data_IF_471372978875
#
_entry.id   IF_471372978875
#
_cell.length_a   1.000
_cell.length_b   1.000
_cell.length_c   1.000
_cell.angle_alpha   90.00
_cell.angle_beta   90.00
_cell.angle_gamma   90.00
#
_symmetry.space_group_name_H-M   'P 1'
#
loop_
_entity.id
_entity.type
_entity.pdbx_description
1 polymer ?
#
# COMPACT_ATOMS: atom_id res chain seq x y z
N UNK A 1 37.63 47.58 2.29
CA UNK A 1 36.45 47.64 2.03
C UNK A 1 35.38 47.06 3.16
N UNK A 2 35.79 46.60 3.92
CA UNK A 2 34.65 46.12 5.23
C UNK A 2 34.70 47.55 6.11
N UNK A 3 35.58 48.63 6.24
CA UNK A 3 35.40 49.59 7.22
C UNK A 3 34.42 50.43 6.42
N UNK A 4 34.66 50.74 5.35
CA UNK A 4 34.04 51.97 4.36
C UNK A 4 32.30 51.48 4.69
N UNK A 5 31.80 50.02 4.44
CA UNK A 5 30.48 49.72 4.90
C UNK A 5 29.92 50.00 6.19
N UNK A 6 30.67 49.70 7.32
CA UNK A 6 30.34 49.68 8.20
C UNK A 6 30.68 50.96 9.14
N UNK A 7 31.19 51.91 8.56
CA UNK A 7 31.28 53.50 8.31
C UNK A 7 29.61 53.64 8.07
N UNK A 8 29.49 53.59 6.66
CA UNK A 8 28.13 54.10 5.88
C UNK A 8 27.30 53.32 6.97
N UNK A 9 26.74 52.37 7.54
CA UNK A 9 25.47 52.23 8.13
C UNK A 9 25.63 53.20 9.84
N UNK A 10 26.90 53.02 10.06
CA UNK A 10 26.79 53.38 11.71
C UNK A 10 26.46 55.39 11.23
N UNK A 11 27.19 55.79 9.58
CA UNK A 11 26.39 57.15 9.48
C UNK A 11 24.98 57.69 9.17
N UNK A 12 24.57 56.54 8.35
CA UNK A 12 23.29 56.16 7.97
C UNK A 12 22.26 55.44 9.12
N UNK A 13 21.89 55.61 9.88
CA UNK A 13 21.09 55.19 11.05
C UNK A 13 19.73 54.98 9.92
N UNK A 14 19.38 55.55 9.58
CA UNK A 14 17.60 55.60 9.13
C UNK A 14 17.80 53.97 7.91
N UNK A 15 18.87 54.34 6.89
CA UNK A 15 19.44 53.44 5.99
C UNK A 15 19.16 51.88 7.11
N UNK A 16 20.16 51.94 7.89
CA UNK A 16 20.37 51.00 8.65
C UNK A 16 18.61 49.82 8.93
N UNK A 17 18.19 51.14 9.95
CA UNK A 17 17.05 50.67 10.05
C UNK A 17 15.96 50.34 9.76
N UNK A 18 15.72 50.81 8.60
CA UNK A 18 15.31 50.38 7.49
C UNK A 18 15.79 48.56 6.83
N UNK A 19 16.97 48.70 6.45
CA UNK A 19 17.96 47.41 6.23
C UNK A 19 17.27 46.22 7.29
N UNK A 20 17.21 46.69 8.52
CA UNK A 20 17.05 45.99 9.73
C UNK A 20 15.32 45.43 9.34
N UNK A 21 14.70 46.49 9.58
CA UNK A 21 13.26 45.99 9.33
C UNK A 21 13.01 44.74 8.01
N UNK A 22 13.66 44.96 6.98
CA UNK A 22 13.45 44.50 5.73
C UNK A 22 14.05 42.94 6.27
N UNK A 23 15.31 43.05 6.80
CA UNK A 23 15.64 41.65 7.08
C UNK A 23 14.86 40.98 8.32
N UNK A 24 14.28 41.18 9.32
CA UNK A 24 13.35 40.77 10.04
C UNK A 24 12.18 40.54 9.74
N UNK A 25 11.68 41.26 8.59
CA UNK A 25 9.86 40.91 7.77
C UNK A 25 10.29 39.40 7.19
N UNK A 26 11.36 39.72 6.28
CA UNK A 26 11.94 38.05 5.49
C UNK A 26 12.26 37.37 6.63
N UNK A 27 12.87 37.02 7.78
CA UNK A 27 13.26 36.10 8.30
C UNK A 27 11.88 35.56 8.85
N UNK A 28 10.74 36.34 9.26
CA UNK A 28 9.26 36.27 9.82
C UNK A 28 8.09 35.62 8.56
N UNK A 29 8.67 35.69 7.57
CA UNK A 29 7.69 35.61 6.50
C UNK A 29 8.33 34.12 6.00
N UNK A 30 9.76 33.76 5.90
CA UNK A 30 10.40 32.48 5.75
C UNK A 30 10.68 31.76 7.60
N UNK A 31 9.66 31.82 8.03
CA UNK A 31 10.15 31.13 9.88
C UNK A 31 9.06 29.74 10.10
N UNK A 32 9.53 29.29 9.92
CA UNK A 32 9.24 27.29 10.24
C UNK A 32 8.20 26.92 11.13
N UNK A 33 8.11 28.48 11.83
CA UNK A 33 6.92 28.68 13.12
C UNK A 33 5.65 28.97 12.41
N UNK A 34 4.77 28.52 12.63
CA UNK A 34 3.46 29.31 12.23
C UNK A 34 2.58 30.21 12.64
N UNK A 35 3.32 31.07 12.09
CA UNK A 35 2.69 32.59 13.25
C UNK A 35 2.01 32.88 12.08
N UNK A 36 0.67 32.91 12.93
CA UNK A 36 -0.51 33.78 11.89
C UNK A 36 -0.25 35.41 11.90
N UNK A 37 0.69 35.81 10.85
CA UNK A 37 0.85 37.40 10.96
C UNK A 37 -0.12 37.75 10.02
N UNK A 38 -1.24 37.48 9.63
CA UNK A 38 -2.45 37.93 8.82
C UNK A 38 -1.91 39.31 8.00
N UNK A 39 -0.79 39.40 7.64
CA UNK A 39 -1.05 41.09 6.68
C UNK A 39 0.73 40.65 6.05
N UNK A 40 1.65 39.57 6.46
CA UNK A 40 2.53 39.42 5.24
C UNK A 40 2.03 38.17 4.74
N UNK A 41 2.75 37.95 3.42
CA UNK A 41 2.44 36.66 2.72
C UNK A 41 3.51 35.54 3.45
N UNK A 42 3.35 33.93 3.98
CA UNK A 42 3.98 33.66 4.16
C UNK A 42 4.31 32.51 3.26
N UNK A 43 5.84 32.09 3.46
CA UNK A 43 6.21 31.35 2.67
C UNK A 43 7.37 30.61 3.67
N UNK A 44 7.28 29.69 4.55
CA UNK A 44 7.95 28.85 5.47
C UNK A 44 8.66 28.03 4.96
N UNK A 45 9.87 27.99 5.10
CA UNK A 45 10.96 27.04 5.07
C UNK A 45 10.63 25.91 5.65
N UNK A 46 10.33 24.88 4.69
CA UNK A 46 9.83 23.34 5.02
C UNK A 46 10.76 22.93 5.95
N UNK A 47 10.48 22.19 7.31
CA UNK A 47 11.66 21.73 8.25
C UNK A 47 10.70 20.42 8.67
N UNK A 48 11.50 19.36 8.25
CA UNK A 48 10.93 18.10 8.73
C UNK A 48 11.44 17.98 10.08
N UNK A 49 10.97 16.86 11.55
CA UNK A 49 11.79 16.46 12.03
C UNK A 49 12.55 15.11 11.84
N UNK A 50 12.42 15.12 10.43
CA UNK A 50 13.22 13.73 10.09
C UNK A 50 13.11 14.19 9.17
N UNK A 51 14.50 14.60 8.55
CA UNK A 51 14.50 15.41 6.58
C UNK A 51 14.36 13.91 5.80
N UNK A 52 13.90 14.18 4.44
CA UNK A 52 13.84 13.38 3.60
C UNK A 52 14.97 13.50 2.89
N UNK A 53 16.17 12.58 3.02
CA UNK A 53 17.36 12.91 2.57
C UNK A 53 17.76 11.67 1.71
N UNK A 54 16.21 10.82 1.44
CA UNK A 54 16.20 9.65 0.29
C UNK A 54 16.81 9.94 -0.66
N UNK A 55 17.16 9.21 -1.68
CA UNK A 55 17.07 9.47 -3.27
C UNK A 55 15.70 8.88 -3.45
N UNK A 56 15.24 9.47 -4.41
CA UNK A 56 13.46 9.59 -4.83
C UNK A 56 13.09 8.35 -5.68
N UNK A 57 13.30 7.17 -4.90
CA UNK A 57 13.22 5.86 -4.34
C UNK A 57 11.51 5.62 -4.68
N UNK A 58 10.83 4.65 -5.93
CA UNK A 58 10.06 4.08 -6.24
C UNK A 58 10.07 2.52 -6.02
N UNK A 59 9.11 1.92 -5.50
CA UNK A 59 9.16 0.16 -5.54
C UNK A 59 7.92 -0.01 -6.44
N UNK A 60 8.35 -1.33 -7.72
CA UNK A 60 7.14 -2.08 -7.86
C UNK A 60 7.08 -3.16 -7.36
N UNK A 61 6.21 -4.34 -7.04
CA UNK A 61 5.83 -5.44 -6.76
C UNK A 61 4.78 -6.29 -7.18
N UNK A 62 5.52 -7.52 -7.22
CA UNK A 62 4.46 -8.53 -8.38
C UNK A 62 4.80 -9.78 -7.59
N UNK A 63 3.74 -10.15 -7.10
CA UNK A 63 3.58 -11.69 -6.60
C UNK A 63 3.17 -12.62 -7.82
N UNK A 64 3.96 -13.80 -7.70
CA UNK A 64 3.38 -14.95 -8.89
C UNK A 64 3.70 -16.32 -7.62
N UNK A 65 3.00 -16.30 -6.68
CA UNK A 65 3.27 -17.40 -5.73
C UNK A 65 3.50 -18.99 -6.63
N UNK A 66 4.01 -19.75 -5.43
CA UNK A 66 4.71 -21.00 -6.35
C UNK A 66 5.64 -20.99 -7.68
N UNK A 67 6.71 -19.87 -7.82
CA UNK A 67 7.46 -19.89 -9.11
C UNK A 67 8.52 -19.83 -8.91
N UNK A 68 9.70 -20.32 -9.08
CA UNK A 68 10.86 -20.20 -8.94
C UNK A 68 11.50 -18.59 -9.26
N UNK A 69 12.64 -18.16 -8.46
CA UNK A 69 13.56 -16.90 -8.43
C UNK A 69 13.93 -16.81 -10.02
N UNK A 70 13.85 -17.89 -10.86
CA UNK A 70 14.44 -17.56 -12.29
C UNK A 70 13.05 -17.37 -13.43
N UNK A 71 11.94 -17.93 -13.04
CA UNK A 71 10.75 -17.72 -14.10
C UNK A 71 10.02 -16.47 -13.26
N UNK A 72 10.24 -15.95 -11.79
CA UNK A 72 10.20 -14.54 -11.71
C UNK A 72 10.54 -14.25 -12.74
N UNK A 73 12.05 -13.69 -12.28
CA UNK A 73 13.18 -12.86 -13.22
C UNK A 73 12.66 -12.87 -15.01
N UNK A 74 12.40 -14.15 -15.46
CA UNK A 74 12.64 -13.84 -16.74
C UNK A 74 10.88 -13.79 -17.18
N UNK A 75 10.09 -13.67 -16.64
CA UNK A 75 8.79 -13.57 -17.14
C UNK A 75 8.24 -12.67 -16.48
N UNK A 76 8.23 -12.09 -15.24
CA UNK A 76 8.09 -10.96 -14.73
C UNK A 76 9.12 -9.53 -14.58
N UNK A 77 10.31 -9.52 -13.68
CA UNK A 77 11.37 -8.72 -13.59
C UNK A 77 11.68 -8.28 -14.21
N UNK A 78 12.31 -9.06 -15.82
CA UNK A 78 12.96 -8.13 -16.68
C UNK A 78 12.13 -7.99 -18.05
N UNK A 79 11.05 -7.99 -17.86
CA UNK A 79 9.71 -7.58 -18.98
C UNK A 79 9.38 -6.36 -18.22
N UNK A 80 9.16 -6.27 -16.75
CA UNK A 80 8.83 -4.50 -16.25
C UNK A 80 10.05 -3.99 -16.21
N UNK A 81 11.31 -3.98 -15.84
CA UNK A 81 12.60 -3.42 -15.80
C UNK A 81 12.55 -2.61 -16.56
N UNK A 82 12.59 -3.73 -18.01
CA UNK A 82 12.77 -3.17 -19.88
C UNK A 82 11.73 -2.54 -20.17
N UNK A 83 10.42 -2.53 -19.56
CA UNK A 83 9.28 -1.21 -19.70
C UNK A 83 9.48 0.06 -19.38
N UNK A 84 10.06 -0.01 -17.92
CA UNK A 84 10.54 1.02 -17.00
C UNK A 84 11.36 2.09 -17.17
N UNK A 85 12.55 1.27 -17.60
CA UNK A 85 13.32 2.15 -18.33
C UNK A 85 13.03 3.45 -19.16
N UNK A 86 12.06 3.34 -19.58
CA UNK A 86 11.44 4.23 -20.86
C UNK A 86 10.75 6.00 -19.91
N UNK A 87 11.11 5.31 -19.06
CA UNK A 87 10.13 7.19 -17.98
C UNK A 87 11.53 7.70 -18.18
N UNK A 88 11.10 8.89 -18.39
CA UNK A 88 11.79 10.22 -18.22
C UNK A 88 12.42 10.59 -16.52
N UNK A 89 13.81 10.83 -17.18
CA UNK A 89 14.33 11.24 -15.21
C UNK A 89 14.55 9.67 -14.48
N UNK A 90 14.31 8.42 -14.81
CA UNK A 90 15.22 7.81 -14.38
C UNK A 90 16.44 7.26 -14.47
N UNK A 91 17.23 7.90 -12.82
CA UNK A 91 18.41 7.14 -12.56
C UNK A 91 19.23 5.67 -12.83
N UNK A 92 18.64 4.84 -12.30
CA UNK A 92 18.81 3.91 -12.32
C UNK A 92 17.81 2.61 -11.87
N UNK A 93 17.64 1.57 -12.67
CA UNK A 93 16.26 0.42 -12.37
C UNK A 93 17.45 -0.66 -11.80
N UNK A 94 16.59 -1.16 -10.80
CA UNK A 94 17.25 -2.37 -9.99
C UNK A 94 16.22 -3.34 -9.63
N UNK A 95 16.08 -5.12 -10.04
CA UNK A 95 15.38 -5.50 -9.57
C UNK A 95 16.02 -6.86 -8.84
N UNK A 96 15.29 -7.55 -7.96
CA UNK A 96 15.01 -8.58 -7.35
C UNK A 96 14.42 -9.34 -7.33
N UNK A 97 14.65 -10.86 -7.63
CA UNK A 97 13.48 -11.99 -7.83
C UNK A 97 13.91 -12.92 -6.85
N UNK A 98 12.42 -13.36 -6.18
CA UNK A 98 12.84 -14.56 -5.07
C UNK A 98 11.42 -14.97 -5.60
N UNK A 99 11.80 -16.22 -4.63
CA UNK A 99 10.49 -17.33 -4.10
C UNK A 99 8.96 -16.53 -4.48
N UNK A 100 8.15 -16.42 -5.66
CA UNK A 100 7.08 -16.32 -5.95
C UNK A 100 6.78 -14.45 -5.76
N UNK A 101 7.86 -13.65 -5.90
CA UNK A 101 8.11 -12.82 -6.03
C UNK A 101 8.94 -11.64 -6.32
N UNK A 102 8.67 -10.55 -6.89
CA UNK A 102 9.34 -9.72 -7.88
C UNK A 102 9.78 -8.45 -7.49
N UNK A 103 10.72 -7.43 -6.88
CA UNK A 103 11.23 -6.29 -6.08
C UNK A 103 11.62 -5.82 -7.14
N UNK A 104 11.04 -4.19 -7.93
CA UNK A 104 11.65 -3.73 -8.99
C UNK A 104 11.95 -2.11 -8.30
N UNK A 105 13.29 -1.79 -7.98
CA UNK A 105 13.46 -0.49 -7.27
C UNK A 105 13.34 0.73 -8.62
N UNK A 106 13.20 1.13 -8.24
CA UNK A 106 13.30 2.75 -9.53
C UNK A 106 13.49 4.21 -8.84
N UNK A 107 14.85 4.20 -9.44
CA UNK A 107 15.57 5.46 -8.77
C UNK A 107 15.31 6.68 -9.66
N UNK A 108 14.76 7.57 -9.07
CA UNK A 108 14.63 8.93 -9.86
C UNK A 108 16.02 9.99 -9.99
N UNK A 109 16.02 10.99 -10.49
CA UNK A 109 16.86 11.61 -10.48
C UNK A 109 16.34 12.56 -9.52
N UNK A 110 17.28 13.84 -9.01
CA UNK A 110 16.98 14.50 -7.55
C UNK A 110 15.88 15.70 -7.59
N UNK A 111 15.93 16.17 -8.74
CA UNK A 111 14.75 17.26 -9.38
C UNK A 111 13.60 16.73 -9.87
N UNK A 112 13.30 15.38 -9.27
CA UNK A 112 12.22 14.37 -10.30
C UNK A 112 11.17 14.38 -8.97
N UNK A 113 9.95 15.66 -9.10
CA UNK A 113 8.63 15.28 -8.37
C UNK A 113 8.41 14.09 -7.85
N UNK A 114 8.05 13.48 -6.34
CA UNK A 114 7.79 12.29 -5.78
C UNK A 114 6.70 11.87 -6.34
N UNK A 115 5.77 12.63 -6.73
CA UNK A 115 4.71 12.04 -6.85
C UNK A 115 3.81 12.19 -8.53
N UNK A 116 4.81 12.43 -8.92
CA UNK A 116 4.95 12.90 -10.56
C UNK A 116 5.55 11.30 -10.97
N UNK A 117 6.55 10.92 -10.16
CA UNK A 117 7.68 9.76 -10.42
C UNK A 117 6.24 8.84 -10.65
N UNK A 118 5.77 8.09 -9.51
CA UNK A 118 4.87 7.78 -9.22
C UNK A 118 3.70 7.65 -10.16
N UNK A 119 3.07 8.91 -10.67
CA UNK A 119 1.92 8.87 -11.83
C UNK A 119 2.55 8.69 -13.08
N UNK A 120 4.06 8.44 -13.52
CA UNK A 120 4.80 7.82 -14.62
C UNK A 120 4.70 6.89 -14.26
N UNK A 121 5.23 5.98 -13.55
CA UNK A 121 5.00 4.19 -13.60
C UNK A 121 3.98 3.65 -13.36
N UNK A 122 2.70 4.37 -12.54
CA UNK A 122 1.73 3.68 -13.03
C UNK A 122 0.65 3.97 -14.43
N UNK A 123 1.28 4.79 -15.00
CA UNK A 123 0.63 4.82 -16.59
C UNK A 123 1.94 4.05 -17.50
N UNK A 124 3.08 3.84 -17.44
CA UNK A 124 3.64 2.78 -18.05
C UNK A 124 2.92 1.18 -17.38
N UNK A 125 2.97 1.16 -16.12
CA UNK A 125 2.33 -0.28 -15.82
C UNK A 125 0.92 -0.62 -16.54
N UNK A 126 0.31 0.37 -16.53
CA UNK A 126 -1.25 0.33 -17.21
C UNK A 126 -1.13 0.41 -18.86
N UNK A 127 -0.30 0.76 -19.52
CA UNK A 127 -0.08 0.87 -20.92
C UNK A 127 0.90 -0.70 -21.17
N UNK A 128 1.04 -1.26 -20.26
CA UNK A 128 1.96 -2.72 -20.88
C UNK A 128 0.53 -3.12 -21.64
N UNK A 129 1.59 -3.74 -23.14
CA UNK A 129 0.90 -4.54 -24.23
C UNK A 129 0.29 -6.08 -23.30
N UNK A 130 -0.68 -6.63 -23.70
CA UNK A 130 -1.70 -7.41 -23.01
C UNK A 130 -0.19 -8.72 -23.72
N UNK A 131 -0.67 -9.93 -22.76
CA UNK A 131 0.84 -10.73 -22.65
C UNK A 131 2.24 -10.35 -22.43
N UNK A 132 2.30 -9.18 -22.03
CA UNK A 132 3.97 -8.90 -21.72
C UNK A 132 3.73 -9.68 -20.42
N UNK A 133 2.74 -9.77 -19.19
CA UNK A 133 3.11 -10.48 -17.56
C UNK A 133 2.06 -11.77 -18.51
N UNK A 134 2.56 -13.03 -17.20
CA UNK A 134 1.35 -13.86 -17.32
C UNK A 134 0.15 -13.33 -17.08
N UNK A 135 -0.96 -14.45 -17.27
CA UNK A 135 -2.13 -14.39 -16.86
C UNK A 135 -2.47 -14.70 -14.86
N UNK A 136 -2.97 -13.93 -14.87
CA UNK A 136 -3.21 -13.76 -13.49
C UNK A 136 -2.07 -13.24 -12.57
N UNK A 137 -0.87 -12.52 -13.22
CA UNK A 137 -0.26 -11.58 -12.65
C UNK A 137 -0.66 -9.92 -12.59
N UNK A 138 -0.39 -9.13 -12.03
CA UNK A 138 -0.57 -7.89 -11.67
C UNK A 138 0.38 -7.13 -11.17
N UNK A 139 0.85 -5.92 -11.47
CA UNK A 139 1.89 -5.24 -10.79
C UNK A 139 1.91 -4.69 -10.08
N UNK A 140 1.90 -4.00 -8.67
CA UNK A 140 1.78 -3.18 -7.76
C UNK A 140 2.33 -2.29 -7.44
N UNK A 141 2.24 -0.56 -7.38
CA UNK A 141 2.89 0.46 -6.89
C UNK A 141 3.04 0.59 -5.31
N UNK A 142 4.29 0.09 -4.60
CA UNK A 142 4.59 0.10 -3.83
C UNK A 142 3.96 1.30 -2.90
N UNK A 143 3.75 1.64 -1.22
CA UNK A 143 3.41 2.65 -0.47
C UNK A 143 3.94 3.91 -0.96
N UNK A 144 3.07 5.11 -0.45
CA UNK A 144 3.77 6.47 -1.28
C UNK A 144 4.05 7.10 0.12
N UNK A 145 5.22 6.58 0.51
CA UNK A 145 6.52 6.76 1.44
C UNK A 145 7.64 6.03 1.38
N UNK A 146 8.95 6.78 1.68
CA UNK A 146 10.24 6.38 1.99
C UNK A 146 10.08 5.55 3.24
N UNK A 147 11.45 4.96 3.56
CA UNK A 147 11.61 3.83 4.43
C UNK A 147 11.82 4.71 5.78
N UNK A 148 12.36 6.20 5.90
CA UNK A 148 12.48 7.20 6.35
C UNK A 148 10.87 7.74 7.35
N UNK A 149 9.49 7.59 6.27
CA UNK A 149 8.57 7.56 6.82
C UNK A 149 7.86 6.46 7.74
N UNK A 150 8.30 5.81 8.19
CA UNK A 150 8.09 4.79 9.68
C UNK A 150 8.35 5.69 10.94
N UNK A 151 7.38 6.15 11.40
CA UNK A 151 7.35 7.32 12.41
C UNK A 151 7.08 6.63 13.54
N UNK A 152 6.29 5.89 13.75
CA UNK A 152 5.48 5.33 14.80
C UNK A 152 5.46 3.46 14.69
N UNK A 153 5.97 3.29 15.57
CA UNK A 153 5.88 1.28 16.01
C UNK A 153 4.66 1.09 17.54
N UNK A 154 4.23 0.32 17.27
CA UNK A 154 2.91 0.24 18.12
C UNK A 154 2.66 -1.74 18.61
N UNK A 155 2.68 -2.34 19.49
CA UNK A 155 2.22 -3.71 19.52
C UNK A 155 0.67 -3.42 19.97
N UNK A 156 0.14 -4.53 19.66
CA UNK A 156 -1.14 -5.36 19.75
C UNK A 156 -0.89 -6.03 20.63
N UNK A 157 -1.16 -6.28 22.06
CA UNK A 157 -1.10 -7.18 23.51
C UNK A 157 -2.39 -7.11 23.90
N UNK A 158 -3.12 -8.22 24.43
CA UNK A 158 -3.78 -8.50 25.47
C UNK A 158 -3.44 -8.20 26.72
N UNK A 159 -4.55 -7.17 27.67
CA UNK A 159 -4.16 -6.67 28.61
C UNK A 159 -5.10 -7.21 29.75
N UNK A 160 -5.10 -6.96 30.91
CA UNK A 160 -5.59 -7.67 31.89
C UNK A 160 -6.51 -6.20 32.35
N UNK A 161 -7.67 -6.16 33.20
CA UNK A 161 -8.64 -4.90 34.03
C UNK A 161 -7.85 -4.11 34.68
N UNK A 162 -5.85 -4.54 35.17
CA UNK A 162 -5.42 -3.77 35.39
C UNK A 162 -4.28 -2.66 34.34
N UNK A 163 -4.70 -3.00 33.33
CA UNK A 163 -3.97 -3.12 32.09
C UNK A 163 -2.68 -3.20 31.74
N UNK A 164 -2.22 -4.33 32.72
CA UNK A 164 -1.10 -5.50 32.68
C UNK A 164 -1.25 -5.98 31.13
N UNK A 165 0.23 -6.12 30.92
CA UNK A 165 0.58 -7.51 29.14
C UNK A 165 -0.29 -8.54 30.30
N UNK A 166 -1.40 -9.35 29.85
CA UNK A 166 -2.09 -10.46 30.51
C UNK A 166 -1.62 -11.67 29.61
N UNK A 167 -1.25 -11.63 28.52
CA UNK A 167 -1.23 -13.09 27.47
C UNK A 167 -2.96 -13.04 27.10
N UNK A 168 -3.06 -14.27 26.84
CA UNK A 168 -4.61 -14.74 26.38
C UNK A 168 -4.78 -14.89 25.24
N UNK A 169 -4.78 -14.01 24.67
CA UNK A 169 -4.62 -13.50 23.24
C UNK A 169 -4.38 -14.26 21.75
N UNK A 170 -4.67 -14.97 21.46
CA UNK A 170 -4.74 -15.78 20.30
C UNK A 170 -3.54 -14.81 19.18
N UNK A 171 -2.14 -14.89 18.60
CA UNK A 171 -1.79 -13.98 17.62
C UNK A 171 -2.27 -13.83 16.19
N UNK A 172 -3.43 -14.98 16.15
CA UNK A 172 -4.15 -15.42 15.18
C UNK A 172 -5.62 -14.21 15.10
N UNK A 173 -6.03 -14.51 16.07
CA UNK A 173 -7.45 -13.07 16.63
C UNK A 173 -6.41 -11.82 16.94
N UNK A 174 -5.58 -11.09 17.27
CA UNK A 174 -4.75 -10.07 16.97
C UNK A 174 -4.08 -9.39 15.69
N UNK A 175 -3.90 -10.55 15.22
CA UNK A 175 -3.34 -10.34 13.81
C UNK A 175 -5.20 -9.31 12.93
N UNK A 176 -5.82 -10.43 12.99
CA UNK A 176 -7.39 -10.12 12.62
C UNK A 176 -7.55 -9.12 12.91
N UNK A 177 -7.45 -8.87 14.14
CA UNK A 177 -7.98 -7.02 14.73
C UNK A 177 -7.13 -5.89 14.08
N UNK A 178 -5.63 -6.28 14.12
CA UNK A 178 -5.19 -5.24 13.53
C UNK A 178 -5.24 -5.18 12.06
N UNK A 179 -5.22 -6.23 11.04
CA UNK A 179 -5.85 -5.75 9.50
C UNK A 179 -7.03 -5.37 9.55
N UNK A 180 -8.17 -5.76 9.94
CA UNK A 180 -9.83 -5.57 9.39
C UNK A 180 -10.08 -3.90 10.82
N UNK A 181 -9.84 -3.77 11.21
CA UNK A 181 -9.99 -2.93 12.36
C UNK A 181 -8.86 -1.63 13.13
N UNK A 182 -8.00 -2.07 13.31
CA UNK A 182 -7.17 -1.05 14.03
C UNK A 182 -6.30 -0.59 12.62
N UNK A 183 -5.31 -1.26 11.29
CA UNK A 183 -5.28 -0.55 10.52
C UNK A 183 -6.23 0.35 9.49
N UNK A 184 -7.40 -0.21 9.64
CA UNK A 184 -8.19 0.75 8.81
C UNK A 184 -8.75 2.32 9.40
N UNK A 185 -9.02 1.54 11.06
CA UNK A 185 -8.86 3.50 11.68
C UNK A 185 -7.67 4.26 11.19
N UNK A 186 -6.58 3.39 11.65
CA UNK A 186 -5.32 4.42 11.45
C UNK A 186 -4.99 4.93 10.10
N UNK A 187 -5.43 4.15 8.99
CA UNK A 187 -5.16 4.91 7.71
C UNK A 187 -6.20 6.05 7.35
N UNK A 188 -7.25 6.14 8.01
CA UNK A 188 -8.33 7.56 7.97
C UNK A 188 -7.22 8.99 8.85
N UNK A 189 -6.60 8.63 9.60
CA UNK A 189 -5.65 9.75 9.99
C UNK A 189 -4.80 10.63 9.31
N UNK A 190 -5.39 11.93 9.37
CA UNK A 190 -4.54 12.89 8.33
C UNK A 190 -2.80 12.92 8.58
N UNK A 191 -2.51 12.62 7.33
CA UNK A 191 -0.96 12.26 7.40
C UNK A 191 -0.10 11.11 7.23
N UNK A 192 -1.47 9.71 7.69
CA UNK A 192 -1.06 8.48 7.71
C UNK A 192 -1.59 7.71 6.42
N UNK A 193 0.30 7.66 5.51
CA UNK A 193 0.08 6.99 4.38
C UNK A 193 -0.41 5.25 4.00
N UNK A 194 0.43 4.76 5.27
CA UNK A 194 0.44 3.16 5.36
C UNK A 194 0.27 2.88 6.68
N UNK A 195 -0.41 1.61 7.40
CA UNK A 195 -0.33 0.78 8.31
C UNK A 195 0.55 -0.36 8.36
N UNK A 196 1.24 -1.13 7.99
CA UNK A 196 2.22 -2.18 7.67
C UNK A 196 1.63 -3.07 9.41
N UNK A 197 1.51 -4.54 8.71
CA UNK A 197 1.28 -4.97 9.91
C UNK A 197 2.23 -6.31 10.34
N UNK A 198 3.50 -6.17 10.49
CA UNK A 198 4.38 -7.59 11.05
C UNK A 198 4.04 -8.42 12.32
N UNK A 199 3.94 -9.74 11.84
CA UNK A 199 3.50 -10.67 12.86
C UNK A 199 2.60 -10.98 12.98
N UNK A 200 2.09 -12.40 13.85
CA UNK A 200 0.74 -12.77 14.07
C UNK A 200 0.85 -14.35 12.85
N UNK A 201 -0.45 -14.11 13.00
CA UNK A 201 -0.95 -15.13 12.01
C UNK A 201 -2.34 -14.77 11.07
N UNK A 202 -2.24 -14.40 9.93
CA UNK A 202 -3.31 -14.34 9.11
C UNK A 202 -4.19 -15.63 8.62
N UNK A 203 -5.60 -15.21 9.19
CA UNK A 203 -6.59 -16.02 8.81
C UNK A 203 -6.75 -16.54 7.72
N UNK A 204 -6.40 -18.06 7.55
CA UNK A 204 -6.89 -18.44 6.07
C UNK A 204 -7.34 -20.18 6.44
N UNK A 205 -8.28 -20.54 5.53
CA UNK A 205 -9.25 -21.76 5.38
C UNK A 205 -8.35 -22.79 4.67
N UNK A 206 -7.69 -23.57 5.36
CA UNK A 206 -7.06 -24.92 4.59
C UNK A 206 -7.54 -25.72 4.11
N UNK A 207 -7.81 -26.48 2.74
CA UNK A 207 -8.66 -27.09 2.38
C UNK A 207 -7.63 -28.58 1.85
N UNK A 208 -7.29 -29.97 3.23
CA UNK A 208 -7.10 -31.08 2.77
C UNK A 208 -7.59 -31.71 1.89
N UNK A 209 -6.77 -32.24 0.59
CA UNK A 209 -7.32 -33.18 -0.05
C UNK A 209 -7.11 -34.62 0.38
N UNK A 210 -7.97 -35.66 0.08
CA UNK A 210 -7.70 -36.71 0.18
C UNK A 210 -7.85 -37.59 -1.30
N UNK A 211 -6.63 -37.92 -1.92
CA UNK A 211 -6.59 -38.61 -3.30
C UNK A 211 -7.41 -39.99 -3.04
N UNK A 212 -7.37 -40.62 -2.03
CA UNK A 212 -7.75 -41.93 -2.10
C UNK A 212 -9.85 -41.44 -2.57
N UNK A 213 -10.15 -40.38 -1.94
CA UNK A 213 -11.50 -40.43 -1.98
C UNK A 213 -12.05 -39.77 -3.02
N UNK A 214 -10.79 -38.78 -3.41
CA UNK A 214 -10.75 -38.30 -5.50
C UNK A 214 -11.26 -39.33 -5.90
N UNK A 215 -9.86 -40.34 -5.75
CA UNK A 215 -10.35 -41.94 -6.95
C UNK A 215 -11.71 -41.93 -6.54
N UNK A 216 -11.61 -42.63 -5.67
CA UNK A 216 -13.42 -43.43 -5.27
C UNK A 216 -14.59 -42.40 -5.93
N UNK A 217 -14.53 -41.45 -6.12
CA UNK A 217 -15.23 -40.76 -6.47
C UNK A 217 -15.24 -40.06 -7.40
N UNK A 218 -14.65 -40.44 -8.52
CA UNK A 218 -14.14 -40.06 -9.36
C UNK A 218 -14.07 -38.72 -10.01
N UNK A 219 -13.46 -37.69 -9.22
CA UNK A 219 -13.14 -36.24 -8.46
C UNK A 219 -11.91 -35.58 -9.02
N UNK A 220 -11.45 -35.02 -9.80
CA UNK A 220 -10.34 -34.35 -10.08
C UNK A 220 -10.79 -33.06 -9.49
N UNK A 221 -9.18 -32.52 -9.27
CA UNK A 221 -8.81 -31.37 -8.50
C UNK A 221 -9.28 -29.99 -8.90
N UNK A 222 -9.76 -29.81 -10.25
CA UNK A 222 -9.88 -28.81 -10.91
C UNK A 222 -11.77 -28.86 -10.53
N UNK A 223 -12.46 -29.89 -10.36
CA UNK A 223 -13.51 -29.76 -9.93
C UNK A 223 -13.67 -29.31 -8.67
N UNK A 224 -13.07 -29.51 -7.67
CA UNK A 224 -12.78 -29.26 -6.01
C UNK A 224 -12.78 -27.71 -6.32
N UNK A 225 -11.64 -27.29 -6.84
CA UNK A 225 -11.18 -25.81 -6.66
C UNK A 225 -11.83 -24.49 -7.42
N UNK A 226 -13.00 -25.28 -8.51
CA UNK A 226 -13.99 -24.76 -9.16
C UNK A 226 -15.32 -24.25 -8.21
N UNK A 227 -15.36 -25.95 -7.48
CA UNK A 227 -16.47 -26.04 -6.44
C UNK A 227 -16.45 -24.73 -5.41
N UNK A 228 -15.14 -24.67 -4.55
CA UNK A 228 -14.67 -23.80 -3.51
C UNK A 228 -14.78 -22.37 -4.30
N UNK A 229 -14.07 -21.82 -5.86
CA UNK A 229 -14.40 -20.66 -5.69
C UNK A 229 -15.74 -20.54 -6.17
N UNK A 230 -16.84 -21.51 -7.03
CA UNK A 230 -18.28 -21.25 -6.93
C UNK A 230 -19.17 -20.71 -5.71
N UNK A 231 -18.67 -21.86 -4.28
CA UNK A 231 -19.31 -21.54 -3.29
C UNK A 231 -19.08 -20.36 -2.39
N UNK A 232 -17.86 -19.43 -2.70
CA UNK A 232 -17.57 -18.31 -2.36
C UNK A 232 -18.67 -17.01 -3.45
N UNK A 233 -19.49 -16.95 -3.43
CA UNK A 233 -20.01 -15.72 -4.32
C UNK A 233 -21.41 -15.71 -3.76
N UNK A 234 -21.79 -13.99 -3.69
CA UNK A 234 -23.01 -13.67 -3.43
C UNK A 234 -23.60 -13.42 -4.93
N UNK A 235 -24.99 -13.78 -5.35
CA UNK A 235 -25.41 -13.79 -6.87
C UNK A 235 -26.36 -12.51 -6.20
N UNK A 236 -26.47 -11.85 -7.14
CA UNK A 236 -27.59 -10.79 -7.23
C UNK A 236 -28.80 -11.44 -8.25
N UNK A 237 -29.94 -11.97 -7.83
CA UNK A 237 -31.04 -11.81 -9.14
C UNK A 237 -31.88 -10.69 -9.01
N UNK A 238 -32.54 -11.01 -10.35
CA UNK A 238 -33.77 -9.52 -10.75
C UNK A 238 -34.35 -9.41 -9.37
N UNK A 239 -35.12 -8.32 -9.63
CA UNK A 239 -36.41 -8.02 -8.73
C UNK A 239 -37.44 -8.46 -8.88
N UNK A 240 -38.63 -9.25 -7.79
CA UNK A 240 -39.92 -10.00 -8.43
C UNK A 240 -41.16 -9.00 -8.04
N UNK A 241 -42.11 -8.69 -8.92
CA UNK A 241 -43.08 -7.61 -8.63
C UNK A 241 -43.78 -8.05 -7.99
N UNK A 242 -44.46 -8.13 -6.86
CA UNK A 242 -45.80 -8.85 -5.77
C UNK A 242 -46.07 -7.91 -5.06
N UNK A 243 -47.78 -7.83 -5.86
CA UNK A 243 -48.76 -6.98 -4.78
C UNK A 243 -48.51 -5.78 -4.87
N UNK A 244 -47.83 -4.84 -5.97
CA UNK A 244 -47.44 -3.41 -6.10
C UNK A 244 -46.43 -3.65 -5.16
N UNK A 245 -45.74 -3.63 -4.96
CA UNK A 245 -44.32 -3.83 -4.20
C UNK A 245 -43.36 -4.56 -4.94
N UNK A 246 -41.68 -4.11 -4.89
CA UNK A 246 -40.88 -4.87 -5.34
C UNK A 246 -39.75 -5.91 -4.47
N UNK A 247 -39.81 -6.70 -4.69
CA UNK A 247 -38.73 -7.50 -3.40
C UNK A 247 -37.37 -8.14 -4.18
N UNK A 248 -36.87 -7.47 -4.32
CA UNK A 248 -35.33 -8.06 -4.63
C UNK A 248 -34.69 -9.13 -3.81
N UNK A 249 -34.34 -10.63 -4.95
CA UNK A 249 -34.03 -11.76 -4.89
C UNK A 249 -32.71 -11.84 -4.50
N UNK A 250 -31.64 -11.98 -3.61
CA UNK A 250 -30.31 -12.41 -3.40
C UNK A 250 -30.13 -13.78 -3.03
N UNK A 251 -29.25 -14.52 -3.49
CA UNK A 251 -28.54 -15.61 -3.25
C UNK A 251 -27.26 -15.16 -2.22
N UNK A 252 -27.44 -15.17 -1.02
CA UNK A 252 -26.23 -15.57 -0.15
C UNK A 252 -25.51 -16.46 0.11
N UNK A 253 -23.87 -16.54 -0.65
CA UNK A 253 -23.52 -17.69 -0.70
C UNK A 253 -22.09 -17.18 -0.53
N UNK A 254 -21.75 -16.18 0.30
CA UNK A 254 -20.46 -16.20 1.30
C UNK A 254 -20.30 -17.01 2.35
N UNK A 255 -19.17 -17.61 2.28
CA UNK A 255 -18.87 -18.50 3.20
C UNK A 255 -18.50 -17.64 4.66
N UNK A 256 -18.78 -18.36 5.64
CA UNK A 256 -18.92 -17.51 7.12
C UNK A 256 -18.18 -18.45 7.89
N UNK A 257 -18.00 -19.82 8.08
CA UNK A 257 -17.96 -20.96 8.42
C UNK A 257 -17.17 -22.14 7.97
N UNK A 258 -16.76 -22.93 8.62
CA UNK A 258 -15.79 -24.24 7.82
C UNK A 258 -17.21 -24.98 7.31
N UNK A 259 -18.57 -25.05 8.24
CA UNK A 259 -19.59 -26.07 7.81
C UNK A 259 -19.92 -25.35 6.23
N UNK A 260 -20.03 -24.36 5.96
CA UNK A 260 -20.24 -23.76 4.46
C UNK A 260 -19.34 -24.27 3.56
N UNK A 261 -18.14 -24.44 3.79
CA UNK A 261 -17.08 -25.19 2.83
C UNK A 261 -17.24 -26.44 2.66
N UNK A 262 -17.45 -27.17 3.88
CA UNK A 262 -17.66 -28.91 3.67
C UNK A 262 -19.09 -28.78 3.08
N UNK A 263 -19.77 -28.55 3.07
CA UNK A 263 -21.02 -28.73 2.30
C UNK A 263 -20.97 -28.09 1.04
N UNK A 264 -20.30 -27.46 0.66
CA UNK A 264 -20.19 -27.38 -0.84
C UNK A 264 -19.88 -28.59 -1.85
N UNK A 265 -21.02 -28.68 -2.35
CA UNK A 265 -21.45 -29.73 -3.75
C UNK A 265 -20.03 -29.18 -5.01
N UNK A 266 -19.16 -30.68 -4.83
CA UNK A 266 -18.40 -30.42 -6.18
C UNK A 266 -19.05 -31.19 -7.30
N UNK A 267 -19.78 -32.21 -7.46
CA UNK A 267 -20.78 -32.94 -8.47
C UNK A 267 -22.18 -33.35 -8.14
N UNK A 268 -23.15 -32.69 -9.06
CA UNK A 268 -24.23 -33.75 -8.84
C UNK A 268 -24.01 -35.24 -10.07
N UNK A 269 -24.48 -36.35 -9.60
CA UNK A 269 -24.55 -37.55 -10.25
C UNK A 269 -25.83 -38.17 -9.99
N UNK A 270 -26.67 -38.40 -11.27
CA UNK A 270 -27.54 -39.08 -11.02
C UNK A 270 -29.24 -38.67 -9.87
N UNK A 271 -29.12 -37.45 -9.61
CA UNK A 271 -29.54 -36.76 -8.64
C UNK A 271 -29.66 -36.82 -7.26
N UNK A 272 -27.97 -37.61 -7.30
CA UNK A 272 -27.56 -37.48 -5.56
C UNK A 272 -26.38 -36.56 -5.30
#
# INVERSE_FOLDING_TARGET
MLNKIIKFFLENKLVTFLVLIVFISWGIINSPFGWETGILPQDPVPVDAIPDIGENQQIVYTEWAGRSPQDIEDQVSYPLTTSLLGIPGVKTIRSNSIFGLSSIYIIFDEDVEFYWSRTRILEKLNSLPPGTLPEDVTPALGPDATALGQIYWYTLEGRDKDGNPAGGWDPHELRTIQDFYVRYSLTTAKGVAEVASIGGFVKEYQIDIDPNAMKAYGVNISQIMAAVKNSNLDIGARTIEFNRAEYLVRALGYIKNLEDIEKSVIVVRDNV
#
